data_IF_630600085771
#
_entry.id   IF_630600085771
#
_cell.length_a   1.000
_cell.length_b   1.000
_cell.length_c   1.000
_cell.angle_alpha   90.00
_cell.angle_beta   90.00
_cell.angle_gamma   90.00
#
_symmetry.space_group_name_H-M   'P 1'
#
loop_
_entity.id
_entity.type
_entity.pdbx_description
1 polymer ?
#
# COMPACT_ATOMS: atom_id res chain seq x y z
N UNK A 1 10.46 3.34 31.35
CA UNK A 1 10.81 3.85 30.14
C UNK A 1 9.67 4.41 29.59
N UNK A 2 9.21 5.36 28.92
CA UNK A 2 8.07 5.33 28.24
C UNK A 2 7.98 4.52 27.04
N UNK A 3 6.21 4.44 27.05
CA UNK A 3 5.94 3.36 25.66
C UNK A 3 6.41 3.75 24.30
N UNK A 4 5.94 5.17 24.34
CA UNK A 4 6.56 6.16 23.07
C UNK A 4 7.60 7.01 23.16
N UNK A 5 8.23 7.71 22.02
CA UNK A 5 8.96 8.85 21.78
C UNK A 5 8.21 10.26 21.63
N UNK A 6 7.36 10.31 21.08
CA UNK A 6 6.15 11.24 20.90
C UNK A 6 5.17 10.62 21.06
N UNK A 7 4.76 12.35 21.00
CA UNK A 7 3.10 12.35 21.77
C UNK A 7 2.08 11.93 20.62
N UNK A 8 0.88 10.88 21.03
CA UNK A 8 -0.31 10.90 20.20
C UNK A 8 -1.75 10.80 20.43
N UNK A 9 -2.31 11.11 19.30
CA UNK A 9 -3.75 11.33 19.60
C UNK A 9 -4.59 11.07 20.41
N UNK A 10 -4.11 9.58 20.89
CA UNK A 10 -4.67 8.25 21.64
C UNK A 10 -3.64 7.40 22.24
N UNK A 11 -3.41 7.44 23.54
CA UNK A 11 -1.97 6.42 23.88
C UNK A 11 -2.57 5.28 23.76
N UNK A 12 -1.72 4.32 23.55
CA UNK A 12 -1.85 2.71 23.13
C UNK A 12 -2.23 2.18 24.62
N UNK A 13 -3.88 1.33 24.48
CA UNK A 13 -4.98 0.96 25.89
C UNK A 13 -3.97 -0.69 26.05
N UNK A 14 -2.90 -0.37 26.70
CA UNK A 14 -1.83 -1.57 26.82
C UNK A 14 -1.34 -1.81 28.14
N UNK A 15 -1.36 -2.97 28.96
CA UNK A 15 -1.17 -2.92 30.54
C UNK A 15 0.50 -3.34 30.39
N UNK A 16 1.05 -2.66 31.24
CA UNK A 16 2.68 -3.62 31.50
C UNK A 16 2.42 -4.57 32.64
N UNK A 17 3.04 -5.92 32.03
CA UNK A 17 3.08 -7.22 32.61
C UNK A 17 4.77 -7.63 32.25
N UNK A 18 5.30 -7.64 33.64
CA UNK A 18 6.62 -7.72 33.39
C UNK A 18 7.80 -7.16 32.14
N UNK A 19 8.32 -7.66 31.36
CA UNK A 19 8.67 -7.22 30.01
C UNK A 19 7.72 -7.38 28.73
N UNK A 20 6.98 -7.57 29.01
CA UNK A 20 5.53 -7.53 27.60
C UNK A 20 4.84 -6.09 28.18
N UNK A 21 3.94 -5.83 27.47
CA UNK A 21 2.98 -5.20 27.32
C UNK A 21 1.42 -5.88 26.54
N UNK A 22 0.37 -5.97 27.21
CA UNK A 22 -1.01 -6.50 27.35
C UNK A 22 -2.35 -5.53 26.45
N UNK A 23 -1.98 -5.83 25.49
CA UNK A 23 -3.46 -5.15 25.15
C UNK A 23 -4.66 -6.02 24.36
N UNK A 24 -6.04 -5.76 25.02
CA UNK A 24 -7.33 -6.68 25.00
C UNK A 24 -8.38 -5.67 24.15
N UNK A 25 -9.00 -6.58 23.66
CA UNK A 25 -10.25 -6.13 22.94
C UNK A 25 -11.24 -7.79 22.86
N UNK A 26 -12.03 -7.09 24.16
CA UNK A 26 -13.19 -8.42 24.92
C UNK A 26 -12.13 -9.78 25.44
N UNK A 27 -12.16 -11.03 24.70
CA UNK A 27 -11.44 -12.01 25.36
C UNK A 27 -10.87 -12.21 24.47
N UNK A 28 -10.40 -11.15 23.21
CA UNK A 28 -8.86 -11.43 23.03
C UNK A 28 -8.09 -11.13 23.31
N UNK A 29 -6.49 -11.17 23.31
CA UNK A 29 -5.13 -10.68 24.10
C UNK A 29 -4.09 -10.51 23.00
N UNK A 30 -3.37 -9.68 22.70
CA UNK A 30 -2.26 -9.51 22.26
C UNK A 30 -0.86 -9.36 23.19
N UNK A 31 -0.09 -9.66 23.44
CA UNK A 31 1.25 -10.20 23.84
C UNK A 31 2.26 -8.96 22.97
N UNK A 32 2.16 -7.97 23.51
CA UNK A 32 3.37 -6.62 22.81
C UNK A 32 4.69 -7.13 23.32
N UNK A 33 5.73 -7.05 23.02
CA UNK A 33 7.02 -6.94 23.45
C UNK A 33 8.56 -6.30 22.60
N UNK A 34 9.62 -5.33 23.27
CA UNK A 34 10.14 -5.02 22.94
C UNK A 34 10.13 -4.08 22.30
N UNK A 35 8.85 -2.61 23.12
CA UNK A 35 8.02 -1.38 22.85
C UNK A 35 9.11 -0.59 22.73
N UNK A 36 10.32 -0.18 23.76
CA UNK A 36 11.34 0.46 23.57
C UNK A 36 12.41 0.31 22.65
N UNK A 37 12.52 -0.44 21.57
CA UNK A 37 13.70 -0.80 20.95
C UNK A 37 13.62 -0.04 19.39
N UNK A 38 14.33 0.80 19.13
CA UNK A 38 14.50 1.48 18.45
C UNK A 38 14.40 0.70 17.05
N UNK A 39 13.25 1.15 16.66
CA UNK A 39 12.70 0.72 14.68
C UNK A 39 13.86 2.00 13.67
N UNK A 40 13.71 3.20 14.00
CA UNK A 40 14.04 4.49 13.14
C UNK A 40 15.60 4.83 13.89
N UNK A 41 16.75 4.57 14.22
CA UNK A 41 17.75 5.00 14.43
C UNK A 41 17.96 6.54 14.85
N UNK A 42 18.01 7.56 13.33
CA UNK A 42 18.22 9.38 13.01
C UNK A 42 16.95 9.21 13.88
N UNK A 43 16.29 9.03 14.31
CA UNK A 43 14.88 9.82 14.56
C UNK A 43 14.70 9.35 16.21
N UNK A 44 15.14 8.32 16.47
CA UNK A 44 15.04 7.66 17.67
C UNK A 44 13.37 7.16 17.99
N UNK A 45 12.63 6.90 16.90
CA UNK A 45 11.47 6.16 16.43
C UNK A 45 11.96 4.51 17.36
N UNK A 46 10.58 4.11 18.00
CA UNK A 46 10.32 3.12 18.36
C UNK A 46 9.52 2.05 17.55
N UNK A 47 9.35 1.00 18.00
CA UNK A 47 8.50 -0.24 17.98
C UNK A 47 7.67 0.29 18.58
N UNK A 48 7.55 0.36 19.61
CA UNK A 48 6.22 1.87 20.23
C UNK A 48 5.64 2.61 19.86
N UNK A 49 6.55 3.27 19.13
CA UNK A 49 5.63 4.59 18.09
C UNK A 49 5.11 3.54 16.88
N UNK A 50 5.77 2.78 16.35
CA UNK A 50 4.87 2.33 14.91
C UNK A 50 3.97 1.52 15.58
N UNK A 51 3.62 1.11 16.80
CA UNK A 51 2.53 0.13 17.39
C UNK A 51 1.59 1.26 17.52
N UNK A 52 1.69 2.47 18.29
CA UNK A 52 0.70 3.06 18.59
C UNK A 52 0.42 4.23 17.33
N UNK A 53 1.13 4.12 16.46
CA UNK A 53 0.44 4.73 14.77
C UNK A 53 -0.60 3.82 14.28
N UNK A 54 -0.06 2.57 14.45
CA UNK A 54 -1.34 2.04 13.76
C UNK A 54 -2.31 1.19 14.60
N UNK A 55 -2.18 1.76 15.92
CA UNK A 55 -3.43 1.67 16.35
C UNK A 55 -3.82 2.76 16.58
N UNK A 56 -3.97 4.16 16.43
CA UNK A 56 -4.96 5.67 16.13
C UNK A 56 -5.00 5.31 14.24
N UNK A 57 -4.49 4.90 13.55
CA UNK A 57 -4.47 5.24 12.22
C UNK A 57 -5.46 4.07 12.02
N UNK A 58 -5.85 2.92 12.86
CA UNK A 58 -6.64 1.48 12.46
C UNK A 58 -8.22 2.11 11.52
N UNK A 59 -8.94 3.09 12.23
CA UNK A 59 -10.00 3.44 11.97
C UNK A 59 -10.43 4.01 10.40
N UNK A 60 -8.85 4.65 10.14
CA UNK A 60 -8.86 4.76 8.50
C UNK A 60 -8.42 4.18 7.71
N UNK A 61 -7.35 3.20 8.22
CA UNK A 61 -6.75 1.98 7.45
C UNK A 61 -7.44 0.67 7.30
N UNK A 62 -8.07 0.35 8.20
CA UNK A 62 -8.91 -0.97 8.05
C UNK A 62 -9.70 -0.89 6.36
N UNK A 63 -10.81 0.29 5.93
CA UNK A 63 -11.58 0.01 4.92
C UNK A 63 -10.03 -0.82 3.63
N UNK A 64 -9.16 -0.49 3.54
CA UNK A 64 -8.00 -0.21 3.00
C UNK A 64 -7.15 -1.52 3.16
N UNK A 65 -7.78 -2.52 3.94
CA UNK A 65 -7.06 -3.99 4.69
C UNK A 65 -8.10 -4.93 4.55
N UNK A 66 -9.24 -4.78 4.75
CA UNK A 66 -10.19 -5.18 5.11
C UNK A 66 -10.51 -6.28 4.00
N UNK A 67 -10.50 -7.64 4.43
CA UNK A 67 -10.79 -9.00 3.00
C UNK A 67 -10.09 -8.62 1.88
N UNK A 68 -8.76 -8.24 2.26
CA UNK A 68 -7.69 -8.25 0.93
C UNK A 68 -6.84 -9.43 1.87
N UNK A 69 -6.46 -10.70 0.90
CA UNK A 69 -4.59 -10.64 1.77
C UNK A 69 -3.82 -10.29 1.75
N UNK A 70 -2.97 -10.39 2.35
CA UNK A 70 -1.72 -9.33 3.33
C UNK A 70 -0.81 -9.64 3.28
N UNK A 71 0.65 -9.17 2.31
CA UNK A 71 1.63 -9.48 2.32
C UNK A 71 2.45 -8.67 3.54
N UNK A 72 3.08 -9.45 4.34
CA UNK A 72 3.24 -7.92 5.85
C UNK A 72 5.29 -8.32 5.17
N UNK A 73 5.63 -7.02 4.96
CA UNK A 73 7.04 -6.55 4.83
C UNK A 73 7.51 -6.78 6.56
N UNK A 74 8.10 -7.97 7.30
CA UNK A 74 8.96 -7.71 8.06
C UNK A 74 10.68 -7.13 8.45
N UNK A 75 10.32 -5.96 9.50
CA UNK A 75 11.92 -5.71 9.62
C UNK A 75 11.83 -5.86 11.39
N UNK A 76 12.00 -6.82 11.65
CA UNK A 76 12.02 -7.00 13.38
C UNK A 76 13.41 -6.39 13.91
N UNK A 77 14.18 -5.73 13.67
CA UNK A 77 15.72 -5.45 14.25
C UNK A 77 15.38 -3.46 13.11
N UNK A 78 14.40 -3.22 13.31
CA UNK A 78 14.31 -2.10 12.17
C UNK A 78 14.95 -2.12 11.20
N UNK A 79 14.26 -0.34 10.42
CA UNK A 79 14.92 -0.09 9.21
C UNK A 79 16.45 -0.46 8.43
N UNK A 80 17.31 -0.66 9.59
CA UNK A 80 18.90 -0.57 9.42
C UNK A 80 19.24 -2.45 9.38
N UNK A 81 17.88 -3.11 9.88
CA UNK A 81 18.07 -4.45 9.80
C UNK A 81 18.27 -5.25 8.60
N UNK A 82 18.24 -6.35 8.69
CA UNK A 82 17.30 -7.16 7.53
C UNK A 82 16.24 -6.91 7.42
N UNK A 83 15.00 -7.45 6.05
CA UNK A 83 13.92 -7.23 5.97
C UNK A 83 13.76 -8.83 4.95
N UNK A 84 12.24 -9.42 4.79
CA UNK A 84 11.39 -10.44 4.74
C UNK A 84 10.34 -9.85 4.41
N UNK A 85 9.45 -10.71 3.08
CA UNK A 85 8.49 -10.71 2.89
C UNK A 85 7.66 -11.46 3.67
N UNK A 86 6.42 -11.76 3.95
CA UNK A 86 5.88 -13.27 4.61
C UNK A 86 4.42 -12.79 4.07
N UNK A 87 4.40 -14.35 3.47
CA UNK A 87 2.89 -13.98 2.66
C UNK A 87 2.07 -15.11 3.25
N UNK A 88 2.34 -16.26 4.25
CA UNK A 88 1.53 -17.00 4.91
C UNK A 88 1.51 -16.56 5.47
N UNK A 89 0.14 -16.80 7.06
CA UNK A 89 0.22 -16.47 8.65
C UNK A 89 1.32 -17.14 9.07
N UNK A 90 1.84 -16.81 10.02
CA UNK A 90 2.67 -17.53 11.28
C UNK A 90 1.91 -18.69 11.61
N UNK A 91 3.21 -19.93 12.14
CA UNK A 91 2.53 -20.92 12.57
C UNK A 91 2.06 -20.57 14.22
N UNK A 92 2.15 -19.28 14.35
CA UNK A 92 1.92 -19.17 16.09
C UNK A 92 0.29 -17.90 16.19
N UNK A 93 0.27 -17.78 14.60
CA UNK A 93 -1.54 -16.67 15.05
C UNK A 93 -2.79 -17.46 15.65
N UNK A 94 -2.82 -16.83 16.19
CA UNK A 94 -3.89 -16.76 17.44
C UNK A 94 -5.11 -17.22 16.37
N UNK A 95 -5.91 -18.09 16.67
CA UNK A 95 -6.90 -18.60 16.52
C UNK A 95 -8.36 -18.17 15.86
N UNK A 96 -8.49 -16.33 16.81
CA UNK A 96 -9.17 -15.49 16.42
C UNK A 96 -8.72 -14.69 15.22
N UNK A 97 -7.50 -15.28 14.41
CA UNK A 97 -7.25 -14.60 13.68
C UNK A 97 -7.73 -15.15 12.12
N UNK A 98 -8.34 -14.43 11.44
CA UNK A 98 -8.87 -14.47 10.04
C UNK A 98 -7.85 -15.03 8.87
N UNK A 99 -8.05 -15.94 8.28
CA UNK A 99 -7.03 -16.54 6.98
C UNK A 99 -7.90 -16.36 5.63
N UNK A 100 -7.36 -15.49 4.71
CA UNK A 100 -7.81 -16.28 3.28
C UNK A 100 -6.88 -16.86 2.51
N UNK A 101 -7.63 -18.11 1.75
CA UNK A 101 -7.04 -19.24 1.29
C UNK A 101 -6.47 -18.96 0.18
N UNK A 102 -5.53 -18.85 -0.37
CA UNK A 102 -5.21 -18.64 -2.09
C UNK A 102 -4.33 -19.53 -2.36
N UNK A 103 -4.83 -19.85 -3.88
CA UNK A 103 -3.64 -21.20 -4.73
C UNK A 103 -2.32 -20.06 -4.78
N UNK A 104 -1.03 -21.01 -5.09
CA UNK A 104 -0.26 -20.30 -5.19
C UNK A 104 0.37 -20.89 -6.41
N UNK A 105 1.08 -19.81 -7.60
CA UNK A 105 1.36 -19.62 -8.70
C UNK A 105 1.50 -20.59 -9.31
N UNK A 106 2.09 -21.69 -8.42
CA UNK A 106 2.24 -23.22 -9.30
C UNK A 106 1.56 -23.91 -8.75
N UNK A 107 0.28 -23.98 -8.36
CA UNK A 107 -1.27 -24.37 -7.57
C UNK A 107 -1.26 -26.23 -7.71
N UNK A 108 0.04 -26.12 -6.37
CA UNK A 108 0.30 -26.96 -5.55
C UNK A 108 0.30 -26.60 -4.13
N UNK A 109 0.36 -25.45 -3.88
CA UNK A 109 0.04 -24.99 -2.41
C UNK A 109 -1.11 -23.81 -1.97
N UNK A 110 -1.68 -24.38 -1.24
CA UNK A 110 -2.60 -23.03 -0.83
C UNK A 110 -1.95 -22.26 0.67
N UNK A 111 -1.72 -20.87 0.12
CA UNK A 111 -1.19 -19.95 0.87
C UNK A 111 -2.26 -19.61 2.12
N UNK A 112 -2.51 -19.42 3.12
CA UNK A 112 -2.95 -18.79 4.07
C UNK A 112 -2.66 -17.30 4.59
N UNK A 113 -2.91 -16.51 3.63
CA UNK A 113 -2.62 -14.85 3.77
C UNK A 113 -3.52 -14.52 4.88
N UNK A 114 -3.07 -13.50 5.82
CA UNK A 114 -3.69 -12.58 6.95
C UNK A 114 -4.63 -11.88 5.95
N UNK A 115 -6.06 -11.53 7.15
CA UNK A 115 -6.51 -10.01 6.70
C UNK A 115 -6.83 -9.25 8.05
N UNK A 116 -6.82 -8.18 8.27
CA UNK A 116 -6.65 -6.85 9.29
C UNK A 116 -8.40 -6.42 9.35
N UNK A 117 -9.06 -6.75 10.22
CA UNK A 117 -10.40 -6.25 10.56
C UNK A 117 -10.35 -5.54 11.65
N UNK A 118 -10.11 -5.27 12.41
CA UNK A 118 -10.10 -4.12 13.82
C UNK A 118 -7.87 -3.76 14.19
N UNK A 119 -8.60 -3.40 15.07
CA UNK A 119 -7.11 -2.38 15.84
C UNK A 119 -6.43 -3.62 16.57
N UNK A 120 -6.78 -4.61 16.50
CA UNK A 120 -6.05 -5.72 17.52
C UNK A 120 -5.48 -6.40 16.52
N UNK A 121 -5.86 -7.19 16.05
CA UNK A 121 -5.86 -7.64 15.14
C UNK A 121 -4.12 -6.55 14.07
N UNK A 122 -4.90 -5.46 13.76
CA UNK A 122 -3.76 -4.62 13.42
C UNK A 122 -2.36 -4.96 14.32
N UNK A 123 -2.52 -4.77 15.50
CA UNK A 123 -1.46 -4.66 16.66
C UNK A 123 -0.63 -5.69 16.63
N UNK A 124 -1.24 -6.70 16.56
CA UNK A 124 -0.50 -8.46 16.08
C UNK A 124 0.05 -8.14 14.98
N UNK A 125 -0.13 -7.82 14.34
CA UNK A 125 0.84 -8.02 12.86
C UNK A 125 1.91 -6.67 12.60
N UNK A 126 1.72 -6.00 12.98
CA UNK A 126 2.82 -4.80 13.38
C UNK A 126 3.46 -5.18 14.72
N UNK A 127 3.21 -5.86 15.58
CA UNK A 127 4.12 -6.31 16.70
C UNK A 127 5.24 -7.53 15.89
N UNK A 128 4.97 -8.05 14.99
CA UNK A 128 5.49 -9.31 14.32
C UNK A 128 7.07 -8.77 13.59
N UNK A 129 6.91 -7.33 13.50
CA UNK A 129 7.99 -6.77 13.09
C UNK A 129 7.50 -5.91 11.80
N UNK A 130 6.16 -6.02 11.33
CA UNK A 130 5.65 -5.92 9.44
C UNK A 130 5.51 -4.33 9.65
N UNK A 131 6.29 -3.44 9.01
CA UNK A 131 6.52 -1.99 9.24
C UNK A 131 5.90 -1.62 7.79
N UNK A 132 5.91 -2.49 6.45
CA UNK A 132 4.50 -2.27 6.14
C UNK A 132 3.63 -3.35 5.24
N UNK A 133 2.39 -2.75 5.53
CA UNK A 133 0.85 -4.04 5.00
C UNK A 133 1.10 -3.70 3.22
N UNK A 134 1.33 -4.64 2.91
CA UNK A 134 0.87 -4.91 1.52
C UNK A 134 -0.07 -5.45 1.07
N UNK A 135 -1.43 -5.24 0.74
CA UNK A 135 -2.49 -5.97 0.73
C UNK A 135 -2.35 -6.86 -0.66
N UNK A 136 -2.77 -7.51 -1.41
CA UNK A 136 -3.55 -7.89 -2.89
C UNK A 136 -4.37 -7.14 -3.70
N UNK A 137 -4.19 -7.08 -4.86
CA UNK A 137 -5.43 -5.98 -5.44
C UNK A 137 -6.76 -6.92 -5.68
N UNK A 138 -7.05 -7.88 -5.03
CA UNK A 138 -8.21 -8.30 -5.38
C UNK A 138 -8.54 -8.66 -3.51
N UNK A 139 -9.85 -8.99 -3.51
CA UNK A 139 -10.88 -9.28 -1.94
C UNK A 139 -11.21 -10.64 -2.12
N UNK A 140 -11.03 -11.17 -0.76
CA UNK A 140 -11.38 -12.64 -0.42
C UNK A 140 -10.50 -13.67 -1.01
N UNK A 141 -11.40 -14.84 -1.73
CA UNK A 141 -11.21 -15.92 -1.91
C UNK A 141 -10.47 -15.56 -3.56
N UNK A 142 -11.43 -14.83 -4.67
CA UNK A 142 -11.22 -14.43 -5.73
C UNK A 142 -9.88 -14.01 -5.66
N UNK A 143 -9.26 -14.47 -6.66
CA UNK A 143 -7.78 -13.39 -7.05
C UNK A 143 -7.43 -13.07 -8.52
N UNK A 144 -9.02 -13.51 -9.06
CA UNK A 144 -8.71 -13.55 -10.35
C UNK A 144 -9.08 -12.32 -11.15
N UNK A 145 -10.05 -10.97 -10.10
CA UNK A 145 -10.38 -10.36 -10.48
C UNK A 145 -10.45 -8.87 -9.20
N UNK A 146 -9.72 -8.34 -9.52
CA UNK A 146 -8.85 -6.68 -9.02
C UNK A 146 -9.83 -6.14 -8.27
N UNK A 147 -9.84 -5.56 -7.28
CA UNK A 147 -10.75 -4.61 -7.00
C UNK A 147 -10.35 -3.35 -7.09
N UNK A 148 -9.40 -3.01 -7.87
CA UNK A 148 -8.62 -1.62 -8.24
C UNK A 148 -7.49 -2.06 -9.13
N UNK A 149 -7.41 -0.97 -10.43
CA UNK A 149 -6.40 -0.65 -11.38
C UNK A 149 -5.53 0.35 -10.63
N UNK A 150 -4.65 0.50 -10.99
CA UNK A 150 -3.58 1.52 -11.17
C UNK A 150 -1.91 1.83 -11.45
N UNK A 151 -2.07 2.93 -11.43
CA UNK A 151 -0.64 3.30 -11.93
C UNK A 151 0.25 3.87 -11.19
N UNK A 152 1.77 2.70 -10.92
CA UNK A 152 2.53 3.64 -9.84
C UNK A 152 3.40 4.36 -10.68
N UNK A 153 3.89 5.10 -10.66
CA UNK A 153 5.12 6.41 -10.81
C UNK A 153 6.35 6.12 -10.13
N UNK A 154 6.97 5.37 -10.23
CA UNK A 154 8.31 5.62 -9.40
C UNK A 154 9.09 6.12 -10.15
N UNK A 155 10.05 7.24 -9.33
CA UNK A 155 11.20 8.20 -10.32
C UNK A 155 12.35 7.00 -9.91
N UNK A 156 12.89 6.80 -10.89
CA UNK A 156 14.48 5.76 -11.01
C UNK A 156 15.38 7.01 -11.02
N UNK A 157 16.80 6.57 -10.46
CA UNK A 157 17.99 7.48 -10.18
C UNK A 157 18.16 8.38 -10.95
N UNK A 158 18.20 9.41 -10.55
CA UNK A 158 18.06 10.84 -11.63
C UNK A 158 16.81 11.64 -11.33
N UNK A 159 15.92 10.84 -11.50
CA UNK A 159 14.24 11.65 -11.42
C UNK A 159 14.24 11.74 -9.76
N UNK A 160 13.15 12.48 -9.74
CA UNK A 160 12.35 13.03 -8.17
C UNK A 160 11.06 12.84 -7.91
N UNK A 161 10.61 13.27 -6.77
CA UNK A 161 8.82 13.52 -6.46
C UNK A 161 8.25 14.59 -7.79
N UNK A 162 8.95 15.69 -7.85
CA UNK A 162 8.28 16.41 -9.28
C UNK A 162 8.20 15.91 -10.67
N UNK A 163 8.46 15.27 -11.16
CA UNK A 163 8.80 14.48 -12.31
C UNK A 163 7.54 13.62 -11.77
N UNK A 164 7.38 12.93 -10.63
CA UNK A 164 6.20 12.00 -10.66
C UNK A 164 5.09 12.55 -10.95
N UNK A 165 4.97 14.02 -9.98
CA UNK A 165 3.68 15.01 -10.14
C UNK A 165 3.42 15.22 -11.23
N UNK A 166 4.57 15.54 -11.77
CA UNK A 166 4.50 16.11 -13.65
C UNK A 166 3.74 14.83 -14.29
N UNK A 167 4.09 13.26 -13.96
CA UNK A 167 4.08 12.48 -14.96
C UNK A 167 2.39 12.42 -14.42
N UNK A 168 2.15 12.32 -13.08
CA UNK A 168 0.55 12.73 -12.37
C UNK A 168 -0.33 13.04 -13.03
N UNK A 169 0.22 14.42 -13.29
CA UNK A 169 -0.48 15.07 -14.17
C UNK A 169 -1.39 14.87 -15.54
N UNK A 170 -0.30 14.20 -16.34
CA UNK A 170 -0.43 13.79 -17.72
C UNK A 170 -1.59 12.90 -17.48
N UNK A 171 -1.00 11.24 -16.61
CA UNK A 171 -2.30 10.32 -16.35
C UNK A 171 -3.74 11.11 -16.01
N UNK A 172 -4.01 11.96 -14.67
CA UNK A 172 -4.60 12.70 -14.44
C UNK A 172 -5.80 12.90 -15.61
N UNK A 173 -5.06 13.46 -17.17
CA UNK A 173 -5.96 14.19 -18.41
C UNK A 173 -6.51 13.52 -19.13
N UNK A 174 -5.55 11.99 -18.76
CA UNK A 174 -5.87 11.16 -19.70
C UNK A 174 -7.35 10.39 -19.21
N UNK A 175 -7.18 10.06 -17.57
CA UNK A 175 -8.28 9.55 -16.76
C UNK A 175 -9.80 10.38 -17.14
N UNK A 176 -9.60 11.82 -17.08
CA UNK A 176 -10.63 12.76 -17.33
C UNK A 176 -11.09 12.50 -18.71
N UNK A 177 -10.45 12.39 -19.28
CA UNK A 177 -10.88 12.34 -21.08
C UNK A 177 -11.78 10.87 -21.16
N UNK A 178 -11.02 9.89 -20.41
CA UNK A 178 -12.04 8.67 -20.10
C UNK A 178 -12.77 8.36 -19.44
N UNK A 179 -13.30 9.76 -18.86
CA UNK A 179 -14.67 9.66 -17.67
C UNK A 179 -14.09 8.51 -16.38
N UNK A 180 -12.82 8.40 -16.37
CA UNK A 180 -12.62 7.43 -15.17
C UNK A 180 -12.35 8.41 -13.91
N UNK A 181 -12.46 7.76 -13.00
CA UNK A 181 -12.35 7.88 -11.24
C UNK A 181 -11.09 7.49 -10.80
N UNK A 182 -10.46 8.53 -10.41
CA UNK A 182 -9.23 7.98 -9.78
C UNK A 182 -8.81 8.73 -8.71
N UNK A 183 -7.92 8.43 -7.84
CA UNK A 183 -7.71 8.49 -6.81
C UNK A 183 -5.85 8.78 -6.39
N UNK A 184 -5.48 9.87 -6.20
CA UNK A 184 -3.90 9.45 -6.10
C UNK A 184 -3.45 9.40 -4.48
N UNK A 185 -2.21 8.47 -4.14
CA UNK A 185 -1.79 8.52 -2.96
C UNK A 185 -0.15 8.69 -3.15
N UNK A 186 0.61 9.41 -2.03
CA UNK A 186 2.11 9.41 -2.19
C UNK A 186 2.33 7.98 -1.95
N UNK A 187 3.30 7.38 -3.03
CA UNK A 187 3.80 6.23 -2.04
C UNK A 187 4.28 6.10 -0.73
N UNK A 188 5.05 7.34 -0.41
CA UNK A 188 5.70 7.38 0.99
C UNK A 188 6.80 7.54 0.78
N UNK A 189 7.39 6.95 -0.54
CA UNK A 189 8.92 6.88 -1.25
C UNK A 189 8.74 7.76 -1.72
N UNK A 190 9.22 7.46 -2.99
CA UNK A 190 9.80 8.18 -3.84
C UNK A 190 8.70 9.01 -5.02
N UNK A 191 7.86 8.30 -5.22
CA UNK A 191 6.68 7.87 -6.23
C UNK A 191 5.13 8.25 -5.95
N UNK A 192 4.67 8.57 -6.84
CA UNK A 192 3.19 8.66 -6.86
C UNK A 192 2.29 7.37 -7.18
N UNK A 193 1.49 7.19 -6.61
CA UNK A 193 0.39 6.23 -6.48
C UNK A 193 -1.17 7.18 -7.26
N UNK A 194 -2.00 5.94 -8.44
CA UNK A 194 -3.14 6.21 -8.61
C UNK A 194 -3.67 4.99 -8.60
N UNK A 195 -5.53 5.17 -8.07
CA UNK A 195 -5.87 3.83 -8.04
C UNK A 195 -7.11 4.79 -8.79
N UNK A 196 -7.62 3.11 -9.13
CA UNK A 196 -8.93 3.28 -10.29
C UNK A 196 -9.76 2.25 -9.34
N UNK A 197 -10.86 2.65 -8.49
CA UNK A 197 -11.44 1.30 -7.89
C UNK A 197 -12.04 0.86 -9.30
N UNK A 198 -12.83 -0.40 -8.88
CA UNK A 198 -13.28 -1.36 -10.04
C UNK A 198 -14.22 -1.75 -9.52
N UNK A 199 -15.11 -1.77 -10.33
CA UNK A 199 -16.58 -3.07 -9.92
C UNK A 199 -16.52 -4.72 -10.06
N UNK A 200 -14.99 -5.20 -9.65
CA UNK A 200 -14.53 -6.33 -9.81
C UNK A 200 -15.22 -7.36 -10.77
N UNK A 201 -16.02 -7.02 -11.95
CA UNK A 201 -15.79 -7.88 -13.15
C UNK A 201 -14.79 -7.30 -14.43
N UNK A 202 -13.44 -7.27 -13.95
CA UNK A 202 -12.43 -7.42 -15.03
C UNK A 202 -11.46 -8.54 -14.62
N UNK A 203 -10.99 -9.01 -15.31
CA UNK A 203 -9.38 -9.58 -14.78
C UNK A 203 -8.27 -8.67 -14.79
N UNK A 204 -7.39 -9.47 -14.18
CA UNK A 204 -6.18 -8.28 -14.82
C UNK A 204 -5.54 -8.18 -15.86
N UNK A 205 -5.73 -9.50 -16.69
CA UNK A 205 -5.35 -8.95 -17.97
C UNK A 205 -6.17 -8.00 -18.94
N UNK A 206 -7.21 -7.63 -18.60
CA UNK A 206 -8.25 -6.05 -19.09
C UNK A 206 -8.03 -5.20 -18.61
N UNK A 207 -7.41 -5.47 -17.24
CA UNK A 207 -6.76 -3.85 -16.21
C UNK A 207 -5.63 -3.63 -17.27
N UNK A 208 -4.80 -4.86 -17.29
CA UNK A 208 -3.23 -4.31 -17.79
C UNK A 208 -3.19 -3.74 -19.20
N UNK A 209 -4.07 -4.21 -20.12
CA UNK A 209 -5.04 -3.69 -20.74
C UNK A 209 -4.73 -2.44 -21.42
N UNK A 210 -6.37 -1.56 -20.39
CA UNK A 210 -6.35 -0.24 -20.59
C UNK A 210 -5.44 0.38 -19.77
N UNK A 211 -4.34 0.20 -18.42
CA UNK A 211 -3.38 0.82 -18.15
C UNK A 211 -1.94 0.86 -18.59
N UNK A 212 -1.98 -0.48 -19.41
CA UNK A 212 -0.87 -0.12 -20.98
C UNK A 212 -1.34 0.65 -21.59
N UNK A 213 -2.44 0.67 -22.79
CA UNK A 213 -2.38 2.04 -23.24
C UNK A 213 -2.63 3.10 -22.73
N UNK A 214 -2.80 3.51 -21.85
CA UNK A 214 -2.55 4.60 -20.87
C UNK A 214 -1.21 5.27 -20.57
N UNK A 215 -0.42 3.87 -20.34
CA UNK A 215 0.78 4.02 -20.07
C UNK A 215 1.79 4.70 -21.33
N UNK A 216 1.32 3.87 -22.26
CA UNK A 216 1.69 4.07 -23.79
C UNK A 216 1.91 5.82 -24.08
N UNK A 217 0.26 6.27 -24.51
CA UNK A 217 0.09 7.36 -24.57
C UNK A 217 0.30 8.64 -23.70
N UNK A 218 0.38 8.56 -22.14
CA UNK A 218 1.85 9.07 -21.73
C UNK A 218 3.30 9.45 -21.95
N UNK A 219 3.81 7.73 -22.33
CA UNK A 219 4.87 7.75 -22.50
C UNK A 219 5.38 8.43 -24.27
N UNK A 220 4.46 8.17 -24.83
CA UNK A 220 4.38 8.98 -26.39
C UNK A 220 4.11 10.63 -26.22
N UNK A 221 3.85 11.04 -25.11
CA UNK A 221 3.50 12.43 -24.70
C UNK A 221 4.95 13.03 -24.40
N UNK A 222 5.53 12.20 -23.59
CA UNK A 222 7.01 12.97 -23.52
C UNK A 222 7.72 11.41 -22.52
N UNK A 223 8.29 10.81 -24.00
CA UNK A 223 9.09 9.69 -23.63
C UNK A 223 10.63 10.45 -22.95
N UNK A 224 11.11 11.59 -22.68
CA UNK A 224 12.07 12.22 -22.02
C UNK A 224 12.10 11.97 -20.74
N UNK A 225 10.63 12.32 -19.93
CA UNK A 225 10.56 12.29 -18.70
C UNK A 225 9.67 10.60 -17.93
N UNK A 226 9.65 10.27 -19.14
CA UNK A 226 9.21 8.53 -18.67
C UNK A 226 9.59 7.60 -19.31
N UNK A 227 9.67 6.76 -18.34
CA UNK A 227 10.37 5.00 -19.13
C UNK A 227 9.17 4.06 -19.16
N UNK A 228 8.93 3.10 -19.84
CA UNK A 228 8.57 1.86 -20.30
C UNK A 228 9.47 0.48 -19.90
N UNK A 229 10.68 0.89 -20.08
CA UNK A 229 11.45 0.35 -19.99
C UNK A 229 12.01 -0.87 -18.53
N UNK A 230 12.03 -1.82 -18.75
CA UNK A 230 12.31 -2.93 -17.76
C UNK A 230 13.45 -3.10 -16.87
N UNK A 231 14.04 -2.27 -17.61
CA UNK A 231 16.17 -2.65 -17.50
C UNK A 231 16.19 -1.54 -16.62
N UNK A 232 16.96 -1.54 -15.54
CA UNK A 232 16.81 -0.44 -14.08
C UNK A 232 17.68 0.49 -14.99
N UNK A 233 19.14 -0.11 -15.62
CA UNK A 233 19.88 0.70 -16.40
C UNK A 233 19.46 1.51 -17.80
N UNK A 234 18.28 1.41 -17.87
CA UNK A 234 17.89 2.10 -19.13
C UNK A 234 16.32 3.59 -18.76
N UNK A 235 16.05 3.48 -17.31
CA UNK A 235 15.61 4.58 -16.49
C UNK A 235 16.09 5.47 -16.05
N UNK A 236 17.41 5.93 -16.03
CA UNK A 236 17.86 7.20 -15.56
C UNK A 236 17.18 8.16 -15.93
N UNK A 237 16.99 8.61 -14.72
CA UNK A 237 16.67 10.12 -15.37
C UNK A 237 14.93 10.30 -15.41
N UNK A 238 14.06 9.32 -15.17
CA UNK A 238 12.72 9.41 -15.85
C UNK A 238 11.83 8.72 -14.34
N UNK A 239 10.97 8.59 -14.91
CA UNK A 239 9.92 7.88 -14.28
C UNK A 239 9.60 6.64 -14.61
N UNK A 240 9.31 5.67 -14.35
CA UNK A 240 8.85 4.59 -14.77
C UNK A 240 7.09 4.27 -14.04
N UNK A 241 7.08 3.53 -15.58
CA UNK A 241 5.18 3.72 -15.25
C UNK A 241 5.00 1.82 -15.61
N UNK A 242 5.38 1.53 -13.74
CA UNK A 242 4.93 0.03 -13.83
C UNK A 242 3.65 -0.65 -14.24
N UNK A 243 3.53 -1.07 -15.39
CA UNK A 243 2.30 -1.74 -16.15
C UNK A 243 1.95 -3.13 -15.32
N UNK A 244 3.03 -3.62 -14.95
CA UNK A 244 2.83 -5.03 -14.28
C UNK A 244 2.95 -5.32 -13.46
N UNK A 245 2.85 -4.34 -12.45
CA UNK A 245 2.20 -4.31 -10.93
C UNK A 245 0.71 -5.21 -10.77
N UNK A 246 -0.03 -4.16 -11.82
CA UNK A 246 -1.39 -5.28 -12.27
C UNK A 246 -1.57 -6.17 -12.29
N UNK A 247 -0.93 -7.15 -11.84
CA UNK A 247 -1.54 -8.70 -11.75
C UNK A 247 -1.58 -9.36 -10.29
N UNK A 248 -2.53 -10.87 -10.73
CA UNK A 248 -2.67 -11.82 -9.47
C UNK A 248 -1.25 -12.00 -8.82
N UNK A 249 -1.54 -12.39 -7.70
CA UNK A 249 -0.44 -12.66 -6.49
C UNK A 249 0.46 -11.50 -6.58
N UNK A 250 0.26 -9.94 -6.78
CA UNK A 250 1.26 -8.95 -6.87
C UNK A 250 0.30 -8.17 -5.84
N UNK A 251 1.17 -7.34 -5.19
CA UNK A 251 0.47 -6.48 -3.99
C UNK A 251 1.30 -5.08 -4.02
N UNK A 252 0.80 -4.17 -2.99
CA UNK A 252 0.92 -2.67 -3.03
C UNK A 252 1.43 -2.26 -1.35
N UNK A 253 2.07 -1.26 -0.94
CA UNK A 253 1.44 -0.74 0.27
C UNK A 253 0.67 0.27 -0.05
N UNK A 254 -0.18 -0.14 1.54
CA UNK A 254 -1.80 -0.12 1.70
C UNK A 254 -1.43 1.45 1.88
N UNK A 255 -2.65 2.23 2.04
CA UNK A 255 -3.05 3.32 1.93
C UNK A 255 -2.84 3.92 3.57
N UNK A 256 -1.76 4.50 4.09
CA UNK A 256 -2.17 4.62 5.92
C UNK A 256 -0.47 3.79 6.31
N UNK A 257 -0.20 2.91 4.85
CA UNK A 257 1.39 1.79 5.59
C UNK A 257 1.84 2.99 6.06
N UNK A 258 2.78 3.16 7.02
CA UNK A 258 4.37 3.19 7.13
C UNK A 258 5.48 2.46 6.63
N UNK A 259 6.15 3.60 6.16
CA UNK A 259 7.38 3.00 5.23
C UNK A 259 8.92 3.25 5.78
N UNK A 260 9.80 2.34 5.61
CA UNK A 260 11.08 2.07 6.13
C UNK A 260 12.30 3.20 5.80
N UNK A 261 11.62 4.60 5.27
CA UNK A 261 12.37 5.66 5.11
C UNK A 261 12.68 6.42 6.15
N UNK A 262 13.47 7.71 5.82
CA UNK A 262 13.76 8.39 6.75
C UNK A 262 12.32 9.02 7.21
N UNK A 263 12.66 9.41 8.70
CA UNK A 263 10.79 9.83 9.15
C UNK A 263 9.85 9.45 9.20
N UNK A 264 9.91 7.54 8.87
CA UNK A 264 9.01 6.90 9.14
C UNK A 264 7.83 7.50 8.59
N UNK A 265 7.85 7.52 6.97
CA UNK A 265 6.66 8.29 5.98
C UNK A 265 5.84 7.18 6.05
N UNK A 266 4.45 7.54 5.08
CA UNK A 266 3.31 6.89 5.83
C UNK A 266 3.22 7.37 3.81
N UNK A 267 2.60 6.38 3.27
CA UNK A 267 1.65 6.61 1.72
C UNK A 267 0.38 7.21 2.01
N UNK A 268 0.81 8.33 1.49
CA UNK A 268 -0.78 9.50 2.15
C UNK A 268 -1.60 9.58 1.06
N UNK A 269 -2.67 9.36 1.32
CA UNK A 269 -3.87 9.57 0.41
C UNK A 269 -4.26 11.10 0.51
N UNK A 270 -4.55 12.09 -1.35
CA UNK A 270 -4.56 13.49 -0.97
C UNK A 270 -5.37 13.36 -2.32
N UNK A 271 -6.20 14.56 -2.42
CA UNK A 271 -7.49 15.34 -3.61
C UNK A 271 -6.21 15.60 -4.71
N UNK A 272 -7.11 15.27 -5.71
CA UNK A 272 -5.90 15.90 -7.18
C UNK A 272 -6.01 17.73 -6.76
N UNK A 273 -6.54 18.28 -6.95
CA UNK A 273 -6.30 19.73 -5.86
C UNK A 273 -5.05 19.83 -5.80
N UNK A 274 -4.69 18.58 -4.94
CA UNK A 274 -3.30 18.90 -3.98
C UNK A 274 -1.82 18.49 -4.79
N UNK A 275 -2.17 18.21 -5.92
CA UNK A 275 -0.72 17.63 -6.59
C UNK A 275 0.19 18.02 -6.41
N UNK A 276 0.17 19.53 -6.79
CA UNK A 276 1.11 20.57 -6.74
C UNK A 276 2.10 21.07 -5.46
N UNK A 277 1.61 20.61 -4.26
CA UNK A 277 1.97 21.26 -3.23
C UNK A 277 1.75 19.50 -2.08
N UNK A 278 1.55 18.61 -2.64
CA UNK A 278 1.13 17.44 -1.71
C UNK A 278 2.66 16.89 -1.08
N UNK A 279 3.17 16.59 0.16
CA UNK A 279 4.64 16.35 0.32
C UNK A 279 4.28 14.71 1.43
N UNK A 280 5.47 14.07 1.46
CA UNK A 280 4.72 13.06 2.14
C UNK A 280 4.83 13.76 3.48
N UNK A 281 3.67 12.82 4.01
CA UNK A 281 3.73 12.59 5.86
C UNK A 281 3.94 11.55 6.31
N UNK A 282 4.39 11.89 7.65
CA UNK A 282 5.32 10.80 8.49
C UNK A 282 4.66 10.48 9.57
N UNK A 283 4.46 9.30 10.42
CA UNK A 283 3.79 8.80 11.69
C UNK A 283 3.26 9.77 12.09
N UNK A 284 4.31 11.15 12.63
CA UNK A 284 4.11 12.30 13.37
C UNK A 284 3.43 13.59 12.81
N UNK A 285 3.34 13.80 11.22
CA UNK A 285 2.36 14.44 10.93
C UNK A 285 1.03 14.24 10.50
N UNK A 286 0.91 12.96 9.92
CA UNK A 286 -0.33 12.21 9.35
C UNK A 286 -1.27 12.60 10.25
N UNK A 287 -1.73 12.77 11.20
CA UNK A 287 -3.11 12.71 12.31
C UNK A 287 -3.43 14.21 11.67
N UNK A 288 -2.61 15.32 11.66
CA UNK A 288 -2.82 16.80 11.83
C UNK A 288 -3.60 16.68 10.04
N UNK A 289 -3.20 16.03 9.39
CA UNK A 289 -4.04 16.04 7.79
C UNK A 289 -5.32 14.82 7.66
N UNK A 290 -5.23 13.93 8.72
CA UNK A 290 -6.58 12.91 9.08
C UNK A 290 -7.62 13.40 9.13
N UNK A 291 -7.52 14.35 10.52
CA UNK A 291 -8.38 15.25 11.37
C UNK A 291 -8.74 16.68 10.48
N UNK A 292 -7.78 16.77 9.26
CA UNK A 292 -8.57 18.21 8.72
C UNK A 292 -9.33 18.01 7.42
N UNK A 293 -8.91 16.84 6.82
CA UNK A 293 -9.15 16.61 5.27
C UNK A 293 -10.22 14.92 5.47
N UNK A 294 -9.93 14.20 6.32
CA UNK A 294 -10.44 12.63 6.56
C UNK A 294 -9.55 11.74 5.57
N UNK A 295 -10.48 10.81 4.93
CA UNK A 295 -9.59 9.86 3.89
C UNK A 295 -10.19 10.38 2.55
N UNK A 296 -9.68 10.89 1.65
CA UNK A 296 -9.74 11.10 0.44
C UNK A 296 -9.45 9.71 -0.44
N UNK A 297 -9.00 8.94 0.05
CA UNK A 297 -8.73 7.19 -0.38
C UNK A 297 -10.23 6.12 -0.12
N UNK A 298 -10.90 6.95 0.70
CA UNK A 298 -12.18 5.92 0.84
C UNK A 298 -12.84 5.29 -0.21
N UNK A 299 -13.31 6.05 -1.20
CA UNK A 299 -13.84 5.69 -2.28
C UNK A 299 -13.52 4.49 -3.39
N UNK A 300 -12.14 3.68 -2.79
CA UNK A 300 -11.34 2.80 -3.17
C UNK A 300 -11.19 2.06 -2.84
N UNK A 301 -11.70 2.01 -1.34
CA UNK A 301 -11.99 0.73 -0.55
C UNK A 301 -13.63 0.64 -0.08
N UNK A 302 -14.63 1.39 -0.28
CA UNK A 302 -15.65 1.15 0.12
C UNK A 302 -17.05 1.99 -1.47
N UNK A 303 -16.36 1.97 -2.42
CA UNK A 303 -16.60 2.70 -3.79
C UNK A 303 -17.67 1.91 -3.93
N UNK A 304 -18.54 1.61 -5.06
CA UNK A 304 -19.17 0.65 -6.10
C UNK A 304 -18.11 -0.13 -7.18
N UNK A 305 -17.18 1.18 -7.25
CA UNK A 305 -15.91 0.35 -8.54
C UNK A 305 -16.50 1.15 -9.65
N UNK A 306 -15.78 0.96 -10.70
CA UNK A 306 -16.26 1.39 -12.23
C UNK A 306 -15.83 0.49 -12.78
N UNK A 307 -16.69 0.00 -14.21
CA UNK A 307 -16.60 -0.56 -15.07
C UNK A 307 -15.49 -0.16 -15.96
N UNK A 308 -14.34 -0.76 -16.40
CA UNK A 308 -13.34 -0.58 -17.79
C UNK A 308 -13.81 -0.16 -18.93
N UNK A 309 -15.25 -0.99 -19.44
CA UNK A 309 -15.86 -1.23 -20.93
C UNK A 309 -15.88 -0.31 -21.45
N UNK A 310 -16.30 1.14 -20.69
CA UNK A 310 -15.98 2.20 -21.40
C UNK A 310 -14.95 3.22 -22.50
N UNK A 311 -13.99 2.53 -21.48
CA UNK A 311 -12.14 2.59 -21.76
C UNK A 311 -11.85 1.82 -22.82
N UNK A 312 -12.21 0.22 -22.02
CA UNK A 312 -11.94 -0.59 -23.64
C UNK A 312 -12.12 -0.13 -24.64
N UNK A 313 -13.31 0.23 -24.55
CA UNK A 313 -13.85 0.55 -26.20
C UNK A 313 -13.44 1.28 -26.96
N UNK A 314 -13.18 2.83 -25.99
CA UNK A 314 -12.69 4.11 -26.33
C UNK A 314 -10.98 3.93 -27.06
N UNK A 315 -10.19 3.38 -26.40
CA UNK A 315 -9.07 2.57 -26.57
C UNK A 315 -8.90 1.98 -27.43
N UNK A 316 -9.81 1.17 -27.73
CA UNK A 316 -9.48 -0.48 -28.13
C UNK A 316 -8.71 -1.20 -27.72
N UNK A 317 -8.30 -1.03 -26.67
CA UNK A 317 -7.48 -1.66 -25.60
C UNK A 317 -7.49 -3.02 -25.81
N UNK A 318 -6.63 -3.99 -25.60
CA UNK A 318 -6.78 -5.79 -25.78
C UNK A 318 -6.55 -6.20 -23.80
N UNK A 319 -6.77 -6.79 -23.95
CA UNK A 319 -6.41 -7.96 -22.63
C UNK A 319 -4.31 -8.35 -23.13
N UNK A 320 -4.05 -8.09 -22.20
CA UNK A 320 -2.52 -7.88 -21.95
C UNK A 320 -2.16 -8.97 -20.82
N UNK A 321 -1.46 -10.13 -21.20
CA UNK A 321 -0.91 -11.00 -20.34
C UNK A 321 0.65 -10.49 -19.37
N UNK A 322 0.44 -10.71 -18.11
CA UNK A 322 1.64 -10.16 -17.34
C UNK A 322 2.98 -10.82 -17.89
N UNK A 323 4.11 -10.19 -17.62
CA UNK A 323 5.65 -10.43 -18.42
C UNK A 323 6.01 -11.61 -16.84
N UNK A 324 5.88 -13.23 -17.64
CA UNK A 324 6.61 -13.83 -16.88
C UNK A 324 8.08 -13.21 -16.29
N UNK A 325 8.41 -12.82 -15.55
CA UNK A 325 10.03 -13.01 -14.63
C UNK A 325 9.99 -13.91 -13.85
N UNK A 326 11.19 -14.77 -14.92
CA UNK A 326 11.74 -16.11 -14.16
C UNK A 326 13.09 -15.25 -13.19
N UNK A 327 12.85 -15.35 -12.09
CA UNK A 327 13.44 -14.90 -11.02
C UNK A 327 14.88 -16.09 -10.99
#
# INVERSE_FOLDING_TARGET
MALTTIDWPTELPVVRHGEHWIARAGAREVRLSNLPKVYWPQEGFTKGDLLTYYFNVSETMLPHLECRPLTMKRMPNGVGGSFFYEKNAPKHTPDWMLTLPVPSDSDTKIINYLTVRDALEMLWVANLGAIEFHPLHARGSDQTHPSYAFFDLDPAEGAGFEEARYVASLVKVLLDRLGLQAYPKTSGATGIQIMLPLDGTHTYDEVRGVVGVISELVHEADSTTTTLEWEVSKRTGKVFLDVNMNREGANIAAAYSVRPEPNATVSTPFEWAELGTIENHSIQSIFGRIAKVGDPFLPVAEGPGQSLLPAIDALGAKPRKARMVRR
#
